data_IF_745096520614
#
_entry.id   IF_745096520614
#
_cell.length_a   1.000
_cell.length_b   1.000
_cell.length_c   1.000
_cell.angle_alpha   90.00
_cell.angle_beta   90.00
_cell.angle_gamma   90.00
#
_symmetry.space_group_name_H-M   'P 1'
#
loop_
_entity.id
_entity.type
_entity.pdbx_description
1 polymer ?
#
# COMPACT_ATOMS: atom_id res chain seq x y z
N UNK A 1 6.03 -11.61 14.49
CA UNK A 1 6.58 -10.75 13.81
C UNK A 1 4.86 -9.65 13.98
N UNK A 2 4.96 -8.75 14.20
CA UNK A 2 3.31 -7.99 14.71
C UNK A 2 3.14 -7.61 13.48
N UNK A 3 1.71 -7.71 12.64
CA UNK A 3 1.63 -7.37 11.32
C UNK A 3 0.71 -6.09 10.86
N UNK A 4 -0.35 -5.72 12.52
CA UNK A 4 -0.53 -4.48 12.81
C UNK A 4 0.56 -3.26 13.15
N UNK A 5 1.62 -3.46 13.68
CA UNK A 5 2.61 -3.16 13.59
C UNK A 5 3.15 -2.22 12.31
N UNK A 6 3.40 -3.28 11.58
CA UNK A 6 3.82 -3.52 10.23
C UNK A 6 3.06 -2.90 9.44
N UNK A 7 1.40 -2.68 9.36
CA UNK A 7 0.53 -2.20 8.81
C UNK A 7 1.08 -0.49 8.87
N UNK A 8 0.38 -0.34 10.35
CA UNK A 8 1.01 1.28 10.61
C UNK A 8 1.82 1.53 10.44
N UNK A 9 3.14 0.79 9.94
CA UNK A 9 4.28 1.26 9.50
C UNK A 9 4.39 1.68 8.15
N UNK A 10 3.61 1.21 7.35
CA UNK A 10 3.10 0.96 5.68
C UNK A 10 2.35 2.44 5.51
N UNK A 11 1.15 2.42 6.32
CA UNK A 11 0.88 3.88 5.71
C UNK A 11 1.34 5.05 6.42
N UNK A 12 2.37 5.06 7.28
CA UNK A 12 3.13 6.11 7.93
C UNK A 12 4.11 6.87 6.72
N UNK A 13 4.36 5.64 5.98
CA UNK A 13 5.34 5.77 4.78
C UNK A 13 4.72 6.05 3.75
N UNK A 14 3.71 5.37 3.08
CA UNK A 14 2.70 6.26 1.76
C UNK A 14 1.64 6.50 2.01
N UNK A 15 1.73 7.88 2.28
CA UNK A 15 0.20 8.66 2.78
C UNK A 15 -0.76 8.30 1.75
N UNK A 16 -2.05 7.96 2.38
CA UNK A 16 -3.03 7.76 1.58
C UNK A 16 -3.57 6.67 1.11
N UNK A 17 -2.63 5.52 1.20
CA UNK A 17 -3.13 3.80 1.26
C UNK A 17 -3.32 3.63 3.02
N UNK A 18 -4.35 2.24 2.86
CA UNK A 18 -4.93 2.06 3.76
C UNK A 18 -4.51 0.78 3.76
N UNK A 19 -3.80 0.03 4.97
CA UNK A 19 -3.25 -1.30 5.01
C UNK A 19 -3.75 -2.27 5.91
N UNK A 20 -4.18 -3.41 5.57
CA UNK A 20 -5.26 -4.77 5.92
C UNK A 20 -4.41 -5.59 6.22
N UNK A 21 -3.98 -5.98 7.24
CA UNK A 21 -3.01 -7.50 7.53
C UNK A 21 -4.35 -8.41 7.70
N UNK A 22 -3.84 -9.53 6.64
CA UNK A 22 -4.76 -10.47 6.87
C UNK A 22 -4.14 -11.68 7.54
N UNK A 23 -4.33 -11.26 9.18
CA UNK A 23 -3.92 -12.05 9.92
C UNK A 23 -3.88 -14.07 9.92
N UNK A 24 -4.80 -14.61 9.19
CA UNK A 24 -4.97 -15.97 8.64
C UNK A 24 -4.24 -16.57 7.50
N UNK A 25 -3.77 -15.44 6.35
CA UNK A 25 -3.66 -15.97 5.15
C UNK A 25 -1.67 -15.35 4.98
N UNK A 26 -1.53 -14.38 5.95
CA UNK A 26 0.07 -14.41 6.37
C UNK A 26 -0.14 -12.64 5.31
N UNK A 27 -1.13 -12.90 4.40
CA UNK A 27 -0.63 -11.11 3.13
C UNK A 27 -1.16 -10.08 4.03
N UNK A 28 -0.73 -8.87 3.30
CA UNK A 28 -0.96 -7.71 3.09
C UNK A 28 -1.68 -7.08 2.17
N UNK A 29 -3.12 -6.27 2.30
CA UNK A 29 -3.75 -5.65 1.38
C UNK A 29 -3.76 -3.92 1.62
N UNK A 30 -2.97 -3.44 0.40
CA UNK A 30 -3.22 -1.90 0.18
C UNK A 30 -3.93 -1.27 -0.27
N UNK A 31 -4.89 -0.39 0.16
CA UNK A 31 -6.50 -0.13 -0.74
C UNK A 31 -5.92 1.42 -0.28
N UNK A 32 -6.14 1.97 -1.64
CA UNK A 32 -5.69 3.57 -2.21
C UNK A 32 -7.13 4.44 -1.00
N UNK A 33 -6.57 5.29 -0.58
CA UNK A 33 -7.61 5.70 0.82
C UNK A 33 -8.49 6.74 -0.75
N UNK A 34 -9.16 6.97 -0.16
CA UNK A 34 -10.63 8.02 -0.92
C UNK A 34 -10.09 9.44 -1.46
N UNK A 35 -9.10 10.19 -0.64
CA UNK A 35 -8.35 11.45 -1.20
C UNK A 35 -6.98 10.98 -1.79
N UNK A 36 -6.79 10.17 -2.32
CA UNK A 36 -5.58 9.51 -2.54
C UNK A 36 -5.46 9.41 -4.32
N UNK A 37 -4.59 9.92 -5.13
CA UNK A 37 -4.81 10.76 -6.82
C UNK A 37 -4.71 9.13 -7.42
N UNK A 38 -4.16 8.44 -7.10
CA UNK A 38 -3.70 6.93 -7.80
C UNK A 38 -4.95 5.84 -7.11
N UNK A 39 -6.21 6.36 -7.03
CA UNK A 39 -7.57 5.48 -7.23
C UNK A 39 -7.96 4.45 -8.10
N UNK A 40 -7.27 4.69 -9.51
CA UNK A 40 -7.54 4.04 -10.47
C UNK A 40 -6.61 2.46 -10.13
N UNK A 41 -5.64 2.75 -9.73
CA UNK A 41 -4.46 1.87 -9.25
C UNK A 41 -5.07 0.28 -8.51
N UNK A 42 -5.93 0.48 -8.21
CA UNK A 42 -6.64 -0.93 -7.81
C UNK A 42 -5.98 -1.26 -6.26
N UNK A 43 -6.56 -2.20 -5.37
CA UNK A 43 -6.28 -2.77 -4.75
C UNK A 43 -5.17 -4.04 -4.49
N UNK A 44 -3.83 -3.76 -4.11
CA UNK A 44 -2.73 -4.52 -3.85
C UNK A 44 -2.70 -5.31 -3.02
N UNK A 45 -2.35 -6.99 -3.55
CA UNK A 45 -1.85 -7.47 -2.29
C UNK A 45 -0.52 -8.29 -2.43
N UNK A 46 0.08 -8.06 -1.05
CA UNK A 46 1.83 -9.35 -1.14
C UNK A 46 1.30 -10.14 0.12
N UNK A 47 2.27 -11.36 -0.09
CA UNK A 47 2.44 -12.04 1.09
C UNK A 47 3.87 -11.41 1.93
N UNK A 48 4.59 -9.92 1.36
CA UNK A 48 5.71 -10.31 2.29
C UNK A 48 5.35 -8.54 1.71
N UNK A 49 5.79 -8.00 3.40
CA UNK A 49 5.59 -6.20 3.31
C UNK A 49 6.42 -5.37 2.15
N UNK A 50 7.19 -5.93 2.22
CA UNK A 50 8.69 -5.12 1.26
C UNK A 50 8.07 -5.14 -0.08
N UNK A 51 7.45 -6.48 -0.76
CA UNK A 51 6.83 -6.44 -1.54
C UNK A 51 5.70 -5.37 -2.13
N UNK A 52 4.65 -5.17 -0.37
CA UNK A 52 3.54 -4.37 -1.11
C UNK A 52 3.85 -3.10 -1.12
N UNK A 53 5.34 -2.85 -0.59
CA UNK A 53 6.21 -1.50 -0.36
C UNK A 53 6.42 -1.03 -1.27
N UNK A 54 7.15 -1.90 -2.53
CA UNK A 54 7.92 -1.73 -3.38
C UNK A 54 6.65 -1.62 -4.71
N UNK A 55 5.63 -1.91 -4.38
CA UNK A 55 4.50 -2.19 -5.43
C UNK A 55 3.22 -0.33 -5.10
N UNK A 56 3.43 0.10 -3.55
CA UNK A 56 3.11 1.36 -3.98
C UNK A 56 3.65 2.72 -4.09
N UNK A 57 5.10 2.42 -3.83
CA UNK A 57 6.46 2.79 -4.47
C UNK A 57 6.44 3.39 -5.89
N UNK A 58 5.89 1.52 -6.53
CA UNK A 58 6.10 2.41 -7.68
C UNK A 58 4.77 3.13 -9.06
N UNK A 59 3.60 2.82 -8.19
CA UNK A 59 2.52 3.22 -8.26
C UNK A 59 2.61 4.54 -8.20
N UNK A 60 3.07 5.46 -6.86
CA UNK A 60 3.31 6.76 -6.67
C UNK A 60 4.19 7.13 -7.49
N UNK A 61 5.27 6.72 -7.65
CA UNK A 61 6.11 7.19 -8.53
C UNK A 61 5.33 7.23 -10.43
N UNK A 62 4.50 6.39 -10.64
CA UNK A 62 4.23 6.63 -11.97
C UNK A 62 2.84 7.58 -12.33
N UNK A 63 2.39 7.87 -10.99
CA UNK A 63 1.28 8.61 -10.66
C UNK A 63 1.90 10.01 -10.63
N UNK A 64 2.94 10.12 -10.37
CA UNK A 64 4.01 11.17 -10.19
C UNK A 64 4.28 12.17 -11.62
N UNK A 65 4.64 11.07 -12.69
CA UNK A 65 5.22 11.51 -13.98
C UNK A 65 3.79 11.90 -15.21
N UNK A 66 2.48 11.77 -14.24
CA UNK A 66 1.36 11.67 -15.81
C UNK A 66 0.95 13.54 -15.15
N UNK A 67 1.76 14.39 -14.49
CA UNK A 67 1.18 15.75 -14.69
C UNK A 67 2.09 16.83 -14.71
N UNK A 68 2.91 16.04 -16.20
CA UNK A 68 3.71 17.20 -17.03
C UNK A 68 2.99 17.30 -18.22
#
# INVERSE_FOLDING_TARGET
>A
MDPDRIAAALERAHPGWAIVPGHYTGRFTAIPGPSYPYRDSGMIIAGDPAELERRMALIEAHGQGDVR
#
